data_IF_209441651551
#
_entry.id   IF_209441651551
#
_cell.length_a   1.000
_cell.length_b   1.000
_cell.length_c   1.000
_cell.angle_alpha   90.00
_cell.angle_beta   90.00
_cell.angle_gamma   90.00
#
_symmetry.space_group_name_H-M   'P 1'
#
loop_
_entity.id
_entity.type
_entity.pdbx_description
1 polymer ?
#
# COMPACT_ATOMS: atom_id res chain seq x y z
N UNK A 1 -5.12 -7.95 4.56
CA UNK A 1 -3.34 -9.00 4.93
C UNK A 1 -3.28 -8.81 3.22
N UNK A 2 -1.59 -8.29 3.55
CA UNK A 2 -0.61 -8.44 2.19
C UNK A 2 -0.05 -9.80 1.92
N UNK A 3 -0.30 -10.77 0.82
CA UNK A 3 0.39 -11.97 0.51
C UNK A 3 1.28 -11.81 -0.04
N UNK A 4 2.58 -12.08 -0.31
CA UNK A 4 2.99 -12.15 -1.18
C UNK A 4 4.54 -13.33 -1.02
N UNK A 5 4.07 -13.79 -2.43
CA UNK A 5 4.79 -14.98 -2.33
C UNK A 5 4.89 -16.49 -1.32
N UNK A 6 3.30 -16.38 -1.41
CA UNK A 6 2.33 -17.23 -0.35
C UNK A 6 2.51 -17.06 1.33
N UNK A 7 3.33 -15.98 1.45
CA UNK A 7 3.40 -15.95 2.61
C UNK A 7 2.93 -14.27 3.46
N UNK A 8 1.96 -13.87 4.44
CA UNK A 8 2.19 -12.85 4.94
C UNK A 8 2.82 -11.96 4.92
N UNK A 9 3.32 -11.03 4.60
CA UNK A 9 3.94 -10.23 4.71
C UNK A 9 3.72 -8.33 5.05
N UNK A 10 3.05 -8.08 5.40
CA UNK A 10 2.32 -6.88 5.66
C UNK A 10 0.66 -6.81 6.14
N UNK A 11 0.48 -5.95 6.45
CA UNK A 11 -1.07 -5.27 6.83
C UNK A 11 -1.07 -4.08 6.67
N UNK A 12 -2.38 -4.22 5.68
CA UNK A 12 -2.54 -2.45 5.09
C UNK A 12 -4.53 -2.55 5.73
N UNK A 13 -4.55 -0.99 5.77
CA UNK A 13 -5.87 -0.88 5.94
C UNK A 13 -5.95 -0.04 4.61
N UNK A 14 -7.12 -0.42 3.80
CA UNK A 14 -7.59 0.17 2.41
C UNK A 14 -8.79 0.95 2.31
N UNK A 15 -9.23 2.52 2.14
CA UNK A 15 -10.42 2.97 1.78
C UNK A 15 -10.73 3.53 0.69
N UNK A 16 -11.31 2.99 -0.56
CA UNK A 16 -11.83 3.97 -1.73
C UNK A 16 -11.93 5.18 -1.22
N UNK A 17 -11.80 6.66 -1.31
CA UNK A 17 -11.85 7.87 -1.30
C UNK A 17 -12.53 8.07 -2.41
N UNK A 18 -13.75 8.01 -2.87
CA UNK A 18 -14.21 8.51 -4.38
C UNK A 18 -14.71 10.15 -4.45
N UNK A 19 -14.87 10.12 -3.28
CA UNK A 19 -14.76 12.11 -3.27
C UNK A 19 -13.61 12.80 -3.85
N UNK A 20 -12.28 12.01 -3.76
CA UNK A 20 -11.25 12.94 -3.46
C UNK A 20 -10.23 11.54 -4.58
N UNK A 21 -11.01 10.96 -5.49
CA UNK A 21 -10.53 10.55 -6.78
C UNK A 21 -9.22 9.32 -6.28
N UNK A 22 -8.95 8.87 -5.23
CA UNK A 22 -8.16 8.22 -4.81
C UNK A 22 -8.29 7.06 -4.14
N UNK A 23 -7.09 5.67 -3.47
CA UNK A 23 -7.41 4.93 -2.86
C UNK A 23 -6.17 5.23 -1.41
N UNK A 24 -7.19 5.30 -0.50
CA UNK A 24 -6.31 5.51 1.02
C UNK A 24 -5.70 4.27 1.76
N UNK A 25 -4.42 4.59 1.89
CA UNK A 25 -3.58 3.34 2.94
C UNK A 25 -4.18 3.51 4.31
N UNK A 26 -5.33 3.64 5.32
CA UNK A 26 -4.91 4.58 6.40
C UNK A 26 -4.12 4.31 7.24
N UNK A 27 -3.62 2.96 7.12
CA UNK A 27 -2.25 2.30 7.59
C UNK A 27 -1.74 0.99 7.13
N UNK A 28 -0.68 1.26 7.48
CA UNK A 28 0.27 -0.13 7.05
C UNK A 28 1.28 -0.80 7.93
N UNK A 29 1.54 -1.41 7.67
CA UNK A 29 2.38 -2.17 8.81
C UNK A 29 2.90 -3.62 8.14
N UNK A 30 4.39 -3.91 8.00
CA UNK A 30 4.94 -5.29 7.96
C UNK A 30 5.37 -5.73 9.18
N UNK A 31 5.58 -7.58 8.26
CA UNK A 31 5.64 -8.67 9.54
C UNK A 31 6.78 -8.32 10.03
N UNK A 32 7.07 -8.87 11.03
CA UNK A 32 8.52 -8.74 11.99
C UNK A 32 9.69 -9.03 11.17
N UNK A 33 9.40 -10.08 10.16
CA UNK A 33 10.56 -10.56 9.43
C UNK A 33 10.84 -10.23 8.00
N UNK A 34 10.21 -9.31 7.47
CA UNK A 34 10.15 -8.68 6.45
C UNK A 34 10.83 -7.05 6.00
N UNK A 35 11.63 -7.10 5.38
CA UNK A 35 12.15 -5.74 5.05
C UNK A 35 11.16 -4.84 4.42
N UNK A 36 10.82 -3.38 4.78
CA UNK A 36 9.79 -2.72 4.40
C UNK A 36 9.76 -2.29 3.05
N UNK A 37 11.66 -1.92 2.74
CA UNK A 37 11.53 -1.73 1.80
C UNK A 37 11.05 -2.48 0.31
N UNK A 38 11.19 -3.69 0.88
CA UNK A 38 10.81 -4.86 -0.37
C UNK A 38 9.54 -4.93 -0.16
N UNK A 39 8.63 -5.17 0.88
CA UNK A 39 7.36 -4.93 1.30
C UNK A 39 6.78 -4.18 0.27
N UNK A 40 6.97 -2.88 0.59
CA UNK A 40 6.72 -1.82 -0.04
C UNK A 40 6.52 -1.79 -1.81
N UNK A 41 7.68 -2.35 -2.32
CA UNK A 41 8.02 -2.54 -3.41
C UNK A 41 7.05 -3.24 -4.30
N UNK A 42 6.91 -4.82 -3.15
CA UNK A 42 5.88 -5.43 -3.95
C UNK A 42 4.38 -4.56 -3.44
N UNK A 43 4.03 -4.01 -2.67
CA UNK A 43 2.72 -3.72 -2.76
C UNK A 43 2.24 -2.32 -3.27
N UNK A 44 3.29 -1.89 -3.77
CA UNK A 44 2.85 -0.36 -4.60
C UNK A 44 2.25 -0.49 -5.74
N UNK A 45 2.82 -1.39 -6.86
CA UNK A 45 1.81 -1.94 -8.01
C UNK A 45 0.97 -2.66 -7.79
N UNK A 46 0.53 -3.51 -7.10
CA UNK A 46 -1.12 -4.12 -6.76
C UNK A 46 -1.84 -2.91 -6.05
N UNK A 47 -1.18 -1.67 -5.35
CA UNK A 47 -2.45 -0.77 -4.48
C UNK A 47 -2.64 0.05 -6.34
N UNK A 48 -1.83 0.24 -7.17
CA UNK A 48 -2.45 1.16 -8.32
C UNK A 48 -3.06 0.28 -8.95
N UNK A 49 -2.68 -1.44 -8.92
CA UNK A 49 -3.76 -2.01 -9.85
C UNK A 49 -5.26 -1.74 -9.46
N UNK A 50 -5.20 -1.63 -8.16
CA UNK A 50 -6.59 -2.17 -7.29
C UNK A 50 -6.90 -1.00 -7.58
N UNK A 51 -6.42 0.56 -7.40
CA UNK A 51 -7.03 1.36 -7.36
C UNK A 51 -7.67 1.83 -8.97
N UNK A 52 -6.90 1.15 -9.89
CA UNK A 52 -7.20 1.18 -11.55
C UNK A 52 -8.52 0.78 -11.59
N UNK A 53 -8.75 -0.38 -11.27
CA UNK A 53 -9.86 -1.54 -11.14
C UNK A 53 -11.00 -1.10 -10.54
N UNK A 54 -10.74 -0.47 -9.49
CA UNK A 54 -11.74 0.77 -8.85
C UNK A 54 -11.79 2.10 -9.09
N UNK A 55 -11.73 2.39 -9.99
CA UNK A 55 -12.01 3.52 -11.51
C UNK A 55 -11.43 5.04 -10.18
N UNK A 56 -10.09 4.65 -9.32
CA UNK A 56 -9.83 5.78 -8.81
C UNK A 56 -8.20 6.02 -9.51
N UNK A 57 -7.80 7.36 -9.39
CA UNK A 57 -6.32 7.75 -10.20
C UNK A 57 -5.13 7.79 -9.48
N UNK A 58 -5.37 7.62 -7.68
CA UNK A 58 -4.00 8.18 -7.32
C UNK A 58 -4.23 6.94 -6.38
N UNK A 59 -3.07 6.96 -5.15
CA UNK A 59 -2.94 6.11 -4.20
C UNK A 59 -2.50 6.78 -2.85
N UNK A 60 -2.61 6.65 -2.00
CA UNK A 60 -2.21 8.00 -1.09
C UNK A 60 -1.98 7.16 0.34
N UNK A 61 -0.44 6.89 0.78
CA UNK A 61 -0.37 6.58 2.47
C UNK A 61 -0.75 7.82 3.29
N UNK A 62 -1.32 7.58 4.75
CA UNK A 62 -1.42 7.92 5.74
C UNK A 62 -0.24 7.63 6.87
N UNK A 63 0.50 8.71 7.26
CA UNK A 63 1.69 8.42 8.78
C UNK A 63 1.46 7.24 9.41
N UNK A 64 0.97 6.29 9.31
CA UNK A 64 -0.18 5.09 10.34
C UNK A 64 1.09 3.96 10.19
N UNK A 65 1.52 3.68 10.49
CA UNK A 65 2.54 2.31 10.68
C UNK A 65 3.63 2.12 10.12
N UNK A 66 4.60 1.23 10.32
CA UNK A 66 6.11 1.13 9.83
C UNK A 66 6.30 1.13 9.00
N UNK A 67 5.30 0.47 8.07
CA UNK A 67 5.73 0.35 6.90
C UNK A 67 5.10 1.50 5.78
N UNK A 68 4.23 2.45 6.54
CA UNK A 68 4.04 3.88 5.74
C UNK A 68 5.23 4.33 5.01
N UNK A 69 6.21 4.97 5.79
CA UNK A 69 7.22 5.52 4.92
C UNK A 69 8.39 4.83 3.50
N UNK A 70 8.42 3.96 3.44
CA UNK A 70 8.87 2.79 2.08
C UNK A 70 7.62 3.12 1.34
N UNK A 71 6.35 3.03 1.71
CA UNK A 71 5.23 2.67 0.85
C UNK A 71 5.23 3.84 0.46
N UNK A 72 4.98 5.20 0.86
CA UNK A 72 5.48 6.25 0.70
C UNK A 72 6.05 6.74 -0.66
N UNK A 73 7.45 6.39 -0.52
CA UNK A 73 8.54 6.64 -1.33
C UNK A 73 7.84 5.56 -2.50
N UNK A 74 7.29 3.99 -2.47
CA UNK A 74 7.24 3.40 -3.44
C UNK A 74 5.94 3.82 -4.36
N UNK A 75 5.31 4.16 -3.65
CA UNK A 75 4.00 4.93 -4.66
C UNK A 75 4.27 6.08 -5.36
N UNK A 76 5.46 7.01 -4.77
CA UNK A 76 5.90 8.22 -5.49
C UNK A 76 6.46 7.91 -6.68
N UNK A 77 7.32 6.38 -6.66
CA UNK A 77 7.91 6.28 -8.23
C UNK A 77 7.23 6.13 -9.06
N UNK A 78 7.28 6.98 -10.15
CA UNK A 78 5.94 7.12 -11.86
C UNK A 78 6.77 5.37 -12.25
#
# INVERSE_FOLDING_TARGET
PFLHDERLVGRVDLKADRAGDRMLVRAAWHEPAEDPATVAAALAPELRRLATWLGLSDVHAEPRGDLTPALVAAVSTT
#
